data_IF_885850526526
#
_entry.id   IF_885850526526
#
_cell.length_a   1.000
_cell.length_b   1.000
_cell.length_c   1.000
_cell.angle_alpha   90.00
_cell.angle_beta   90.00
_cell.angle_gamma   90.00
#
_symmetry.space_group_name_H-M   'P 1'
#
loop_
_entity.id
_entity.type
_entity.pdbx_description
1 polymer ?
#
# COMPACT_ATOMS: atom_id res chain seq x y z
N UNK A 1 -6.40 26.27 6.03
CA UNK A 1 -5.02 25.29 6.08
C UNK A 1 -4.59 24.37 4.84
N UNK A 2 -3.92 25.43 4.09
CA UNK A 2 -3.06 24.68 2.89
C UNK A 2 -2.43 23.19 2.75
N UNK A 3 -3.16 22.06 2.67
CA UNK A 3 -2.50 20.72 2.39
C UNK A 3 -2.59 21.07 0.91
N UNK A 4 -1.21 22.11 0.33
CA UNK A 4 -0.50 21.81 -0.50
C UNK A 4 0.05 20.27 -0.85
N UNK A 5 -0.84 19.84 -1.84
CA UNK A 5 0.31 19.14 -2.96
C UNK A 5 0.46 17.75 -2.78
N UNK A 6 -0.42 16.85 -4.12
CA UNK A 6 -0.32 15.84 -4.36
C UNK A 6 1.54 15.60 -4.33
N UNK A 7 1.85 15.23 -3.60
CA UNK A 7 4.08 15.08 -3.69
C UNK A 7 3.79 13.47 -4.08
N UNK A 8 4.47 12.71 -4.91
CA UNK A 8 5.14 12.06 -5.10
C UNK A 8 6.40 12.43 -4.06
N UNK A 9 6.66 11.93 -3.20
CA UNK A 9 7.74 11.98 -2.18
C UNK A 9 8.97 10.95 -2.69
N UNK A 10 9.95 11.88 -3.22
CA UNK A 10 10.94 11.15 -3.97
C UNK A 10 11.97 10.60 -2.73
N UNK A 11 11.64 10.80 -1.68
CA UNK A 11 12.00 10.48 -0.15
C UNK A 11 11.66 9.84 0.65
N UNK A 12 10.65 9.46 -0.12
CA UNK A 12 9.63 8.65 0.84
C UNK A 12 10.03 7.25 1.41
N UNK A 13 10.17 6.88 2.65
CA UNK A 13 10.87 6.00 2.99
C UNK A 13 10.14 4.57 3.47
N UNK A 14 11.00 3.66 4.14
CA UNK A 14 10.24 2.39 4.28
C UNK A 14 9.80 2.73 5.68
N UNK A 15 10.11 2.94 6.60
CA UNK A 15 9.22 3.38 7.44
C UNK A 15 7.50 4.15 7.59
N UNK A 16 8.01 5.27 6.75
CA UNK A 16 6.73 6.17 6.49
C UNK A 16 5.84 5.49 5.77
N UNK A 17 5.94 4.35 4.44
CA UNK A 17 5.10 3.38 3.92
C UNK A 17 4.58 2.33 5.25
N UNK A 18 5.33 1.74 6.46
CA UNK A 18 5.01 1.00 7.06
C UNK A 18 3.70 2.12 8.04
N UNK A 19 4.47 3.06 8.22
CA UNK A 19 3.38 3.82 9.51
C UNK A 19 2.06 4.37 8.67
N UNK A 20 2.39 4.56 7.51
CA UNK A 20 0.95 5.33 6.72
C UNK A 20 -0.26 3.76 6.76
N UNK A 21 0.50 2.58 6.47
CA UNK A 21 0.07 1.23 6.09
C UNK A 21 -0.47 1.05 7.71
N UNK A 22 0.04 0.85 8.78
CA UNK A 22 -0.38 1.04 10.41
C UNK A 22 -1.38 1.88 10.41
N UNK A 23 -1.60 2.76 10.57
CA UNK A 23 -2.56 4.26 10.49
C UNK A 23 -4.07 3.31 9.57
N UNK A 24 -3.87 3.02 8.82
CA UNK A 24 -4.95 2.86 7.99
C UNK A 24 -5.68 1.59 8.39
N UNK A 25 -5.26 0.33 9.16
CA UNK A 25 -5.21 -0.93 9.80
C UNK A 25 -5.79 -0.35 10.60
N UNK A 26 -4.57 0.29 12.02
CA UNK A 26 -5.49 0.70 13.21
C UNK A 26 -6.86 1.37 13.50
N UNK A 27 -7.23 1.57 11.97
CA UNK A 27 -8.32 3.30 12.16
C UNK A 27 -7.83 4.10 12.60
N UNK A 28 -6.82 4.54 12.92
CA UNK A 28 -6.72 5.91 13.79
C UNK A 28 -6.79 6.87 12.90
N UNK A 29 -7.35 8.14 13.85
CA UNK A 29 -7.63 9.39 13.31
C UNK A 29 -9.32 9.26 12.56
N UNK A 30 -9.54 10.26 11.50
CA UNK A 30 -10.86 10.65 11.16
C UNK A 30 -10.58 9.68 10.01
N UNK A 31 -12.06 9.75 9.18
CA UNK A 31 -12.21 9.47 7.88
C UNK A 31 -11.68 10.44 6.54
N UNK A 32 -11.15 11.22 7.19
CA UNK A 32 -10.74 12.58 6.39
C UNK A 32 -9.12 12.30 6.17
N UNK A 33 -8.59 11.68 7.41
CA UNK A 33 -6.77 10.74 7.48
C UNK A 33 -6.85 9.50 6.79
N UNK A 34 -8.23 9.02 6.61
CA UNK A 34 -7.71 7.44 5.89
C UNK A 34 -7.78 7.55 4.71
N UNK A 35 -8.64 8.80 4.13
CA UNK A 35 -8.35 8.98 2.53
C UNK A 35 -7.24 9.53 1.82
N UNK A 36 -6.44 10.70 2.97
CA UNK A 36 -5.34 11.23 2.38
C UNK A 36 -4.23 9.67 3.18
N UNK A 37 -4.33 9.25 3.68
CA UNK A 37 -3.22 8.08 4.12
C UNK A 37 -3.26 7.18 2.31
N UNK A 38 -4.30 6.84 2.44
CA UNK A 38 -4.65 6.19 0.85
C UNK A 38 -4.45 6.79 -0.27
N UNK A 39 -4.70 8.14 -0.33
CA UNK A 39 -4.42 8.59 -1.51
C UNK A 39 -2.83 9.06 -1.45
N UNK A 40 -2.38 9.17 -0.44
CA UNK A 40 -0.50 9.21 -0.47
C UNK A 40 0.00 8.12 -1.51
N UNK A 41 -0.59 7.18 -0.93
CA UNK A 41 -0.09 5.41 -1.46
C UNK A 41 -0.39 5.48 -2.76
N UNK A 42 -1.45 5.65 -3.22
CA UNK A 42 -2.10 5.75 -4.23
C UNK A 42 -1.17 6.44 -5.50
N UNK A 43 -0.88 7.76 -4.86
CA UNK A 43 -0.26 8.71 -6.04
C UNK A 43 1.67 8.61 -5.76
N UNK A 44 1.73 7.85 -5.01
CA UNK A 44 3.33 6.74 -4.85
C UNK A 44 3.50 5.61 -5.21
N UNK A 45 2.13 4.41 -5.33
CA UNK A 45 2.88 3.55 -6.16
C UNK A 45 1.66 3.14 -7.27
N UNK A 46 0.68 3.50 -7.45
CA UNK A 46 -0.55 3.09 -8.45
C UNK A 46 -0.87 1.75 -8.25
N UNK A 47 -1.01 1.35 -7.41
CA UNK A 47 -1.21 0.16 -6.89
C UNK A 47 -2.76 -0.47 -6.47
N UNK A 48 -3.37 0.41 -6.02
CA UNK A 48 -4.80 -0.10 -5.33
C UNK A 48 -4.50 -0.57 -4.13
N UNK A 49 -4.04 0.51 -3.13
CA UNK A 49 -3.67 -0.06 -1.62
C UNK A 49 -4.96 -0.65 -0.58
N UNK A 50 -5.48 0.30 -1.48
CA UNK A 50 -7.50 0.10 -0.60
C UNK A 50 -7.56 -1.31 -0.66
N UNK A 51 -7.86 -1.85 -2.25
CA UNK A 51 -7.83 -3.22 -1.95
C UNK A 51 -7.15 -4.30 -1.34
N UNK A 52 -5.63 -3.67 -0.85
CA UNK A 52 -4.65 -4.58 -0.61
C UNK A 52 -5.06 -4.73 0.49
N UNK A 53 -5.57 -3.60 1.50
CA UNK A 53 -5.37 -3.50 2.83
C UNK A 53 -6.53 -4.33 3.62
N UNK A 54 -8.05 -3.79 2.71
CA UNK A 54 -9.22 -4.50 3.34
C UNK A 54 -9.45 -5.80 2.37
N UNK A 55 -9.59 -5.89 1.13
CA UNK A 55 -9.67 -6.99 0.26
C UNK A 55 -8.55 -7.45 -0.20
N UNK A 56 -7.64 -8.29 0.34
CA UNK A 56 -6.53 -8.94 -0.63
C UNK A 56 -6.85 -9.86 -1.21
N UNK A 57 -8.14 -10.78 -1.07
CA UNK A 57 -8.48 -11.87 -2.05
C UNK A 57 -9.01 -10.69 -3.58
N UNK A 58 -9.80 -9.48 -3.43
CA UNK A 58 -9.96 -8.71 -4.74
C UNK A 58 -8.78 -8.24 -5.66
N UNK A 59 -7.91 -7.92 -4.38
CA UNK A 59 -6.51 -6.87 -4.84
C UNK A 59 -5.42 -8.05 -5.69
N UNK A 60 -5.29 -9.67 -5.01
CA UNK A 60 -4.63 -11.02 -5.29
C UNK A 60 -5.63 -11.85 -6.74
N UNK A 61 -6.62 -10.81 -7.01
CA UNK A 61 -7.73 -11.91 -7.73
C UNK A 61 -7.87 -13.91 -6.94
N UNK A 62 -7.35 -13.64 -5.95
CA UNK A 62 -7.40 -15.46 -4.72
C UNK A 62 -8.43 -15.50 -4.49
N UNK A 63 -9.69 -15.69 -4.23
CA UNK A 63 -10.55 -16.02 -3.18
C UNK A 63 -10.21 -16.89 -1.96
N UNK A 64 -8.83 -17.33 -2.07
CA UNK A 64 -8.47 -17.93 -0.78
C UNK A 64 -7.74 -16.88 -0.14
N UNK A 65 -7.18 -15.76 -0.49
CA UNK A 65 -6.91 -14.70 0.43
C UNK A 65 -7.83 -13.95 1.01
N UNK A 66 -8.80 -14.36 0.75
CA UNK A 66 -10.40 -14.01 1.86
C UNK A 66 -9.75 -13.81 2.95
N UNK A 67 -9.11 -14.78 3.74
CA UNK A 67 -8.58 -14.84 5.17
C UNK A 67 -7.25 -14.67 5.07
N UNK A 68 -6.79 -14.64 4.17
CA UNK A 68 -5.28 -14.20 4.56
C UNK A 68 -4.73 -12.98 5.39
N UNK A 69 -4.40 -13.06 6.41
CA UNK A 69 -3.76 -11.72 6.80
C UNK A 69 -2.32 -11.63 6.77
N UNK A 70 -2.24 -10.53 5.77
CA UNK A 70 -1.02 -10.30 5.16
C UNK A 70 -0.17 -8.71 6.47
N UNK A 71 1.22 -9.22 6.81
CA UNK A 71 1.75 -8.34 7.89
C UNK A 71 2.00 -6.99 6.68
N UNK A 72 2.33 -5.52 7.58
CA UNK A 72 2.63 -4.34 7.21
C UNK A 72 3.62 -4.42 6.06
N UNK A 73 4.43 -5.07 6.29
CA UNK A 73 5.41 -5.31 5.49
C UNK A 73 5.33 -5.71 4.09
N UNK A 74 4.23 -7.17 4.40
CA UNK A 74 3.49 -7.72 2.93
C UNK A 74 3.53 -6.58 1.74
N UNK A 75 2.13 -5.96 2.65
CA UNK A 75 1.71 -4.65 1.95
C UNK A 75 2.41 -4.24 1.43
N UNK A 76 3.10 -3.33 2.08
CA UNK A 76 4.25 -2.81 1.84
C UNK A 76 5.34 -3.00 0.33
N UNK A 77 5.47 -4.27 0.62
CA UNK A 77 6.25 -4.88 -0.66
C UNK A 77 5.51 -5.11 -1.85
N UNK A 78 4.09 -5.34 -1.37
CA UNK A 78 2.88 -5.69 -2.93
C UNK A 78 2.96 -4.28 -3.57
N UNK A 79 2.97 -3.11 -2.46
CA UNK A 79 2.17 -1.82 -3.41
C UNK A 79 4.17 -1.98 -4.50
N UNK A 80 5.50 -1.77 -3.70
CA UNK A 80 6.36 -1.64 -4.17
C UNK A 80 6.65 -2.37 -5.71
N UNK A 81 6.52 -3.74 -5.44
CA UNK A 81 6.46 -4.43 -6.64
C UNK A 81 5.10 -4.12 -7.73
N UNK A 82 3.92 -4.11 -7.56
CA UNK A 82 3.39 -3.61 -8.47
C UNK A 82 3.28 -2.33 -9.22
N UNK A 83 3.96 -1.42 -8.85
CA UNK A 83 4.48 0.30 -8.50
C UNK A 83 5.08 0.00 -9.47
N UNK A 84 6.55 -1.18 -9.60
CA UNK A 84 7.74 -1.23 -10.30
C UNK A 84 8.85 -0.12 -9.33
N UNK A 85 8.23 0.73 -8.02
CA UNK A 85 9.39 1.58 -7.46
C UNK A 85 9.63 0.98 -6.12
N UNK A 86 10.68 0.74 -6.43
CA UNK A 86 11.21 0.41 -4.67
C UNK A 86 12.16 1.46 -4.33
N UNK A 87 12.12 0.97 -3.07
CA UNK A 87 12.49 2.13 -1.33
C UNK A 87 13.94 1.57 -1.08
N UNK A 88 15.08 3.22 -1.50
CA UNK A 88 16.08 2.21 -1.48
C UNK A 88 16.37 1.56 0.41
N UNK A 89 15.37 2.30 1.63
CA UNK A 89 15.79 1.74 2.71
C UNK A 89 14.92 0.57 3.15
N UNK A 90 14.39 -0.10 2.16
CA UNK A 90 13.20 -1.44 2.40
C UNK A 90 14.37 -2.61 2.18
N UNK A 91 13.72 -3.32 3.53
CA UNK A 91 14.47 -4.49 3.68
C UNK A 91 13.94 -5.76 1.86
N UNK A 92 14.90 -6.83 2.03
CA UNK A 92 14.26 -8.01 1.43
C UNK A 92 13.00 -8.40 2.21
N UNK A 93 11.63 -8.37 1.13
CA UNK A 93 10.57 -8.69 1.68
C UNK A 93 10.69 -9.79 0.63
N UNK A 94 10.50 -11.20 1.25
CA UNK A 94 9.62 -12.27 0.57
C UNK A 94 7.91 -12.24 0.29
N UNK A 95 7.56 -12.05 -0.66
CA UNK A 95 6.19 -12.42 -1.02
C UNK A 95 6.32 -13.37 -1.68
N UNK A 96 4.91 -14.18 -0.49
CA UNK A 96 4.69 -15.62 -0.77
C UNK A 96 3.74 -15.98 -2.07
N UNK A 97 3.09 -14.46 -2.49
CA UNK A 97 2.05 -14.24 -3.06
C UNK A 97 2.12 -13.57 -4.86
N UNK A 98 2.02 -14.39 -5.53
CA UNK A 98 2.04 -13.73 -6.95
C UNK A 98 1.38 -12.35 -7.22
N UNK A 99 1.83 -11.53 -7.81
CA UNK A 99 1.12 -10.20 -7.72
C UNK A 99 0.61 -10.44 -9.45
N UNK A 100 -0.94 -10.02 -9.23
CA UNK A 100 -1.79 -9.87 -9.99
C UNK A 100 -1.27 -9.44 -11.43
N UNK A 101 -1.04 -9.81 -12.69
CA UNK A 101 -0.56 -9.46 -13.64
C UNK A 101 -1.22 -8.26 -14.35
N UNK A 102 -2.76 -8.27 -14.12
CA UNK A 102 -3.59 -7.13 -14.44
C UNK A 102 -3.59 -5.77 -14.27
N UNK A 103 -2.92 -5.87 -15.28
CA UNK A 103 -3.04 -3.90 -16.07
C UNK A 103 -4.25 -3.43 -15.24
N UNK A 104 -4.45 -1.91 -14.87
CA UNK A 104 -5.19 -1.35 -14.24
C UNK A 104 -4.93 -0.19 -16.00
N UNK A 105 -5.40 -0.31 -17.17
CA UNK A 105 -5.17 -0.20 -18.39
C UNK A 105 -5.89 1.49 -18.30
#
# INVERSE_FOLDING_TARGET
MALNQEKYLDDFTWKELNDVINFIRKAEGSASDHSYALQLLEINFKANPLDLIYHPDCWFNDEALFHARLTTEEIGGYLMKKSGRWLNDAPDIQLVYAIPQDVYD
#
